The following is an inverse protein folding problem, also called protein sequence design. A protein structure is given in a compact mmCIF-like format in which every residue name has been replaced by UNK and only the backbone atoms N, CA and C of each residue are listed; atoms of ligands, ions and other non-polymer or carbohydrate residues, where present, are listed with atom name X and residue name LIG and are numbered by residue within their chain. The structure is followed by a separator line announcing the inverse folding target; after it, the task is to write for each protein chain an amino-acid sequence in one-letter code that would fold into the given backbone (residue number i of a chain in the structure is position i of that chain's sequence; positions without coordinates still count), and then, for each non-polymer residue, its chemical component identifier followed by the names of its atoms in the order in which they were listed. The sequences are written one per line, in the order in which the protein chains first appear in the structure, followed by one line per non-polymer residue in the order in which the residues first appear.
data_IF_634879214952
#
_entry.id   IF_634879214952
#
_cell.length_a   1.000
_cell.length_b   1.000
_cell.length_c   1.000
_cell.angle_alpha   90.00
_cell.angle_beta   90.00
_cell.angle_gamma   90.00
#
_symmetry.space_group_name_H-M   'P 1'
#
loop_
_entity.id
_entity.type
_entity.pdbx_description
1 polymer ?
#
# COMPACT_ATOMS: atom_id res chain seq x y z
N UNK A 1 6.77 4.25 43.43
CA UNK A 1 7.25 5.23 42.61
C UNK A 1 8.28 4.50 41.27
N UNK A 2 9.09 3.75 41.81
CA UNK A 2 9.81 2.50 40.62
C UNK A 2 8.85 1.99 39.89
N UNK A 3 7.86 1.16 39.95
CA UNK A 3 6.89 0.77 39.01
C UNK A 3 6.14 1.30 37.92
N UNK A 4 5.47 2.79 39.05
CA UNK A 4 4.61 3.57 38.00
C UNK A 4 5.75 4.45 36.41
N UNK A 5 7.05 4.64 37.12
CA UNK A 5 8.08 5.06 36.05
C UNK A 5 7.99 4.26 35.35
N UNK A 6 8.34 3.08 35.37
CA UNK A 6 8.35 1.76 34.55
C UNK A 6 6.89 1.38 33.37
N UNK A 7 5.71 1.56 33.97
CA UNK A 7 4.37 1.64 33.28
C UNK A 7 4.13 2.90 32.27
N UNK A 8 4.90 4.15 32.97
CA UNK A 8 4.25 5.33 32.16
C UNK A 8 5.37 5.31 30.94
N UNK A 9 6.66 4.48 31.03
CA UNK A 9 7.53 4.55 30.15
C UNK A 9 7.59 2.89 29.15
N UNK A 10 6.70 2.19 29.45
CA UNK A 10 6.29 1.33 28.52
C UNK A 10 5.08 1.80 27.76
N UNK A 11 4.47 2.27 28.23
CA UNK A 11 2.81 3.59 27.66
C UNK A 11 3.46 4.67 26.69
N UNK A 12 4.19 5.06 27.15
CA UNK A 12 5.54 6.39 25.18
C UNK A 12 5.74 5.47 24.66
N UNK A 13 6.68 3.85 24.99
CA UNK A 13 7.22 3.21 23.85
C UNK A 13 5.95 2.44 23.17
N UNK A 14 4.92 2.59 23.77
CA UNK A 14 3.54 2.11 22.96
C UNK A 14 3.23 3.23 22.28
N UNK A 15 3.14 4.57 22.45
CA UNK A 15 2.87 5.25 21.87
C UNK A 15 4.04 5.56 20.49
N UNK A 16 4.71 5.60 20.61
CA UNK A 16 6.10 5.48 19.99
C UNK A 16 5.88 4.53 18.45
N UNK A 17 5.24 3.03 18.18
CA UNK A 17 5.52 1.85 18.12
C UNK A 17 4.23 2.53 16.69
N UNK A 18 3.37 3.40 16.79
CA UNK A 18 2.27 3.64 15.70
C UNK A 18 2.34 4.76 14.80
N UNK A 19 3.60 4.98 14.39
CA UNK A 19 4.41 5.95 13.35
C UNK A 19 4.05 5.43 11.79
N UNK A 20 2.99 4.67 11.51
CA UNK A 20 2.77 4.47 9.90
C UNK A 20 4.02 6.08 9.05
N UNK A 21 4.08 5.81 8.20
CA UNK A 21 4.85 6.86 7.45
C UNK A 21 4.05 6.97 6.01
N UNK A 22 2.60 7.66 5.89
CA UNK A 22 2.03 7.39 4.64
C UNK A 22 2.41 8.00 3.68
N UNK A 23 3.79 8.54 3.41
CA UNK A 23 4.82 8.47 1.95
C UNK A 23 4.69 7.87 1.85
N UNK A 24 5.71 6.58 3.06
CA UNK A 24 6.18 5.31 2.50
C UNK A 24 4.93 4.63 1.80
N UNK A 25 4.03 4.48 2.32
CA UNK A 25 2.57 3.55 1.92
C UNK A 25 2.20 3.90 0.92
N UNK A 26 2.20 5.57 0.71
CA UNK A 26 1.61 5.90 -0.57
C UNK A 26 2.30 5.37 -1.68
N UNK A 27 3.85 5.42 -1.71
CA UNK A 27 4.91 5.30 -2.60
C UNK A 27 4.49 3.82 -2.58
N UNK A 28 4.78 2.84 -1.63
CA UNK A 28 4.35 1.51 -1.42
C UNK A 28 3.55 0.64 -2.66
N UNK A 29 2.30 1.84 -2.50
CA UNK A 29 0.68 1.62 -3.30
C UNK A 29 1.03 1.76 -4.61
N UNK A 30 1.51 2.61 -4.82
CA UNK A 30 1.88 3.60 -6.05
C UNK A 30 2.36 2.75 -7.07
N UNK A 31 4.39 2.46 -6.57
CA UNK A 31 5.15 1.46 -7.06
C UNK A 31 4.46 0.06 -7.68
N UNK A 32 3.04 -0.87 -6.43
CA UNK A 32 2.54 -2.08 -6.80
C UNK A 32 1.75 -1.56 -7.71
N UNK A 33 1.14 -0.55 -8.10
CA UNK A 33 0.13 -0.21 -8.79
C UNK A 33 0.88 -0.14 -10.37
N UNK A 34 1.90 0.51 -10.24
CA UNK A 34 2.81 1.03 -11.69
C UNK A 34 3.51 -0.48 -11.85
N UNK A 35 3.30 -1.63 -10.92
CA UNK A 35 3.94 -2.64 -11.78
C UNK A 35 2.64 -3.42 -12.61
N UNK A 36 1.96 -3.31 -12.09
CA UNK A 36 0.68 -3.64 -12.50
C UNK A 36 -0.32 -3.73 -13.48
N UNK A 37 -0.12 -2.08 -13.79
CA UNK A 37 -0.34 -1.38 -14.82
C UNK A 37 0.89 -1.66 -16.13
N UNK A 38 2.33 -1.40 -15.95
CA UNK A 38 2.89 -1.66 -16.49
C UNK A 38 3.00 -3.47 -17.67
N UNK A 39 2.72 -4.39 -16.85
CA UNK A 39 1.79 -5.40 -17.25
C UNK A 39 1.14 -5.34 -18.16
N UNK A 40 -0.03 -4.46 -18.15
CA UNK A 40 -1.32 -4.32 -18.39
C UNK A 40 -0.62 -3.59 -19.95
N UNK A 41 0.23 -2.39 -19.90
CA UNK A 41 0.60 -1.57 -20.67
C UNK A 41 0.86 -2.28 -22.59
N UNK A 42 2.01 -3.46 -21.76
CA UNK A 42 2.45 -4.35 -23.22
C UNK A 42 1.27 -4.87 -24.16
N UNK A 43 0.20 -5.60 -23.15
CA UNK A 43 -0.62 -5.60 -23.79
C UNK A 43 -1.57 -4.66 -24.77
N UNK A 44 -1.86 -3.50 -23.98
CA UNK A 44 -2.60 -2.59 -24.67
C UNK A 44 -2.04 -2.03 -25.98
N UNK A 45 -0.03 -2.26 -26.10
CA UNK A 45 0.50 -1.59 -26.61
C UNK A 45 0.59 -2.45 -28.07
N UNK A 46 0.09 -3.79 -27.83
CA UNK A 46 0.26 -4.87 -28.90
C UNK A 46 1.85 -5.52 -28.86
N UNK A 47 2.62 -5.11 -27.89
CA UNK A 47 3.45 -5.74 -27.24
C UNK A 47 3.67 -7.22 -26.47
N UNK A 48 2.56 -7.64 -26.21
CA UNK A 48 2.37 -9.32 -26.23
C UNK A 48 0.74 -9.37 -26.68
N UNK A 49 0.71 -10.42 -26.99
CA UNK A 49 -0.51 -10.98 -27.57
C UNK A 49 -1.80 -10.75 -25.91
N UNK A 50 -3.11 -10.46 -26.55
CA UNK A 50 -3.99 -10.61 -25.59
C UNK A 50 -4.67 -12.20 -24.99
N UNK A 51 -4.70 -12.39 -23.77
CA UNK A 51 -5.74 -13.28 -23.09
C UNK A 51 -6.03 -12.94 -21.90
N UNK A 52 -7.04 -13.00 -22.76
CA UNK A 52 -8.62 -12.58 -21.58
C UNK A 52 -8.20 -13.19 -20.29
N UNK A 53 -7.70 -14.14 -19.83
CA UNK A 53 -7.49 -14.86 -18.61
C UNK A 53 -6.59 -14.30 -17.98
N UNK A 54 -5.28 -13.76 -18.34
CA UNK A 54 -4.64 -12.91 -17.84
C UNK A 54 -4.72 -11.39 -17.63
N UNK A 55 -5.13 -10.61 -18.41
CA UNK A 55 -5.48 -9.85 -18.65
C UNK A 55 -6.48 -9.66 -17.39
N UNK A 56 -7.70 -10.40 -17.18
CA UNK A 56 -8.71 -10.56 -16.28
C UNK A 56 -7.72 -10.49 -14.48
N UNK A 57 -7.25 -11.35 -14.82
CA UNK A 57 -6.48 -11.67 -13.53
C UNK A 57 -5.09 -10.13 -13.11
N UNK A 58 -4.63 -9.29 -14.02
CA UNK A 58 -4.49 -8.14 -13.65
C UNK A 58 -4.77 -6.79 -13.26
N UNK A 59 -6.26 -6.86 -13.68
CA UNK A 59 -7.24 -6.15 -13.86
C UNK A 59 -7.70 -6.28 -11.87
N UNK A 60 -7.85 -7.50 -11.59
CA UNK A 60 -8.26 -8.03 -10.24
C UNK A 60 -7.58 -7.35 -9.62
N UNK A 61 -6.12 -7.75 -9.65
CA UNK A 61 -4.72 -7.46 -8.84
C UNK A 61 -4.77 -5.83 -8.76
N UNK A 62 -5.18 -5.11 -10.05
CA UNK A 62 -5.47 -3.71 -10.13
C UNK A 62 -6.67 -2.95 -9.09
N UNK A 63 -7.78 -3.86 -9.16
CA UNK A 63 -9.03 -3.42 -8.01
C UNK A 63 -8.44 -3.38 -6.47
N UNK A 64 -7.74 -5.16 -6.30
CA UNK A 64 -7.42 -4.83 -5.25
C UNK A 64 -6.41 -3.97 -4.47
N UNK A 65 -5.56 -3.65 -5.53
CA UNK A 65 -4.76 -2.47 -4.83
C UNK A 65 -5.27 -1.03 -5.01
N UNK A 66 -6.32 -0.69 -5.91
CA UNK A 66 -7.88 0.03 -5.16
C UNK A 66 -7.76 0.45 -4.05
N UNK A 67 -8.59 -1.28 -4.21
CA UNK A 67 -9.17 -1.21 -2.56
C UNK A 67 -8.23 -0.82 -1.34
N UNK A 68 -6.73 -1.06 -1.56
CA UNK A 68 -6.21 -0.32 -0.39
C UNK A 68 -6.09 1.42 -0.26
N UNK A 69 -6.59 1.78 -1.05
CA UNK A 69 -6.78 3.14 -1.30
C UNK A 69 -7.50 3.72 -0.05
N UNK A 70 -7.01 4.22 1.24
CA UNK A 70 -7.28 4.89 2.38
C UNK A 70 -6.60 6.83 1.99
N UNK A 71 -7.66 7.78 1.75
CA UNK A 71 -7.63 8.73 1.81
C UNK A 71 -6.84 9.50 3.12
N UNK A 72 -7.35 9.30 4.07
CA UNK A 72 -7.42 9.92 5.36
C UNK A 72 -5.88 9.35 5.68
N UNK A 73 -5.60 7.73 5.46
CA UNK A 73 -3.93 7.21 6.51
C UNK A 73 -3.24 7.46 5.23
N UNK A 74 -2.99 7.88 3.92
CA UNK A 74 -2.36 8.14 3.10
C UNK A 74 -2.08 9.56 2.74
N UNK A 75 -2.93 10.36 3.42
CA UNK A 75 -2.87 12.13 3.09
C UNK A 75 -3.53 12.62 4.00
N UNK A 76 -2.81 12.59 5.67
CA UNK A 76 -3.41 13.06 6.80
C UNK A 76 -2.94 14.42 6.73
N UNK A 77 -3.98 15.22 7.16
CA UNK A 77 -3.90 17.18 6.71
C UNK A 77 -2.77 17.40 8.45
#
# INVERSE_FOLDING_TARGET
MRKLVIAISMLALAASAAFADPVLDRQALMKERGKIVGGLSKVVKGEEPFDAAAVLTQLQALQANAEKFDADALFPA
#
